data_IF_557685251698
#
_entry.id   IF_557685251698
#
_cell.length_a   1.000
_cell.length_b   1.000
_cell.length_c   1.000
_cell.angle_alpha   90.00
_cell.angle_beta   90.00
_cell.angle_gamma   90.00
#
_symmetry.space_group_name_H-M   'P 1'
#
loop_
_entity.id
_entity.type
_entity.pdbx_description
1 polymer ?
#
# COMPACT_ATOMS: atom_id res chain seq x y z
N UNK A 1 27.44 41.50 27.20
CA UNK A 1 27.23 40.56 25.80
C UNK A 1 26.16 39.76 26.61
N UNK A 2 25.17 39.28 26.25
CA UNK A 2 24.24 38.01 26.72
C UNK A 2 24.46 36.72 26.15
N UNK A 3 24.95 35.30 26.87
CA UNK A 3 25.01 34.35 25.85
C UNK A 3 23.83 34.35 25.47
N UNK A 4 23.55 33.73 23.92
CA UNK A 4 22.33 33.29 23.27
C UNK A 4 22.16 31.88 23.86
N UNK A 5 21.45 31.30 24.34
CA UNK A 5 20.49 30.26 24.79
C UNK A 5 20.83 29.18 23.91
N UNK A 6 21.37 28.24 23.48
CA UNK A 6 21.58 27.16 22.74
C UNK A 6 20.24 26.53 22.97
N UNK A 7 19.73 26.19 21.44
CA UNK A 7 18.47 25.84 21.28
C UNK A 7 18.49 24.38 21.32
N UNK A 8 18.18 23.58 22.41
CA UNK A 8 18.20 22.46 22.36
C UNK A 8 16.69 22.13 21.35
N UNK A 9 17.19 21.13 20.42
CA UNK A 9 16.06 20.73 19.63
C UNK A 9 15.30 19.33 20.53
N UNK A 10 14.60 19.46 21.55
CA UNK A 10 14.50 17.82 21.94
C UNK A 10 12.92 17.70 20.85
N UNK A 11 14.48 17.03 20.61
CA UNK A 11 13.76 15.55 19.17
C UNK A 11 12.55 14.52 19.76
N UNK A 12 11.05 14.97 20.24
CA UNK A 12 10.27 14.57 20.22
C UNK A 12 10.57 13.33 19.49
N UNK A 13 11.37 12.35 19.84
CA UNK A 13 11.40 11.11 18.71
C UNK A 13 10.35 10.24 19.42
N UNK A 14 9.60 9.85 18.79
CA UNK A 14 8.48 8.63 19.10
C UNK A 14 8.75 7.48 18.20
N UNK A 15 9.06 6.64 19.16
CA UNK A 15 9.55 5.18 18.29
C UNK A 15 8.51 4.86 17.98
N UNK A 16 6.97 4.93 18.55
CA UNK A 16 6.17 4.54 17.83
C UNK A 16 5.46 4.57 16.21
N UNK A 17 5.79 6.25 16.50
CA UNK A 17 5.34 6.42 15.03
C UNK A 17 6.64 6.24 13.66
N UNK A 18 7.31 5.69 14.10
CA UNK A 18 8.74 5.70 13.55
C UNK A 18 8.32 4.09 12.92
N UNK A 19 8.09 3.19 14.03
CA UNK A 19 7.43 1.69 12.94
C UNK A 19 6.65 1.58 12.77
N UNK A 20 5.46 2.27 13.05
CA UNK A 20 4.34 2.71 12.21
C UNK A 20 4.44 2.83 10.95
N UNK A 21 5.12 4.04 10.50
CA UNK A 21 5.72 4.47 9.18
C UNK A 21 6.49 3.16 8.02
N UNK A 22 7.16 2.61 9.08
CA UNK A 22 8.46 1.83 8.10
C UNK A 22 6.97 0.54 8.01
N UNK A 23 6.25 0.26 8.77
CA UNK A 23 5.08 -0.86 8.33
C UNK A 23 4.18 -0.29 7.28
N UNK A 24 3.64 0.43 7.70
CA UNK A 24 2.83 1.32 6.10
C UNK A 24 4.01 1.42 4.96
N UNK A 25 5.18 1.85 4.55
CA UNK A 25 6.47 1.62 3.54
C UNK A 25 6.22 0.32 3.46
N UNK A 26 6.52 -0.72 3.91
CA UNK A 26 6.69 -1.74 3.83
C UNK A 26 5.56 -2.33 3.03
N UNK A 27 4.14 -2.63 3.30
CA UNK A 27 2.97 -3.41 3.27
C UNK A 27 3.00 -2.05 1.52
N UNK A 28 2.99 -1.13 1.37
CA UNK A 28 2.27 -0.24 0.25
C UNK A 28 3.96 -0.63 -0.61
N UNK A 29 5.00 -0.93 -0.35
CA UNK A 29 6.09 -1.10 -1.74
C UNK A 29 5.74 -2.81 -2.18
N UNK A 30 5.37 -3.73 -1.17
CA UNK A 30 5.33 -4.82 -1.18
C UNK A 30 3.79 -5.16 -2.61
N UNK A 31 2.70 -4.40 -1.75
CA UNK A 31 1.73 -4.75 -2.74
C UNK A 31 2.16 -4.25 -4.39
N UNK A 32 2.55 -3.04 -3.87
CA UNK A 32 3.19 -2.34 -5.45
C UNK A 32 4.05 -2.98 -6.41
N UNK A 33 5.29 -4.01 -5.77
CA UNK A 33 5.78 -4.60 -6.15
C UNK A 33 5.26 -5.70 -6.96
N UNK A 34 4.52 -6.20 -6.17
CA UNK A 34 3.28 -7.70 -6.35
C UNK A 34 2.37 -7.34 -7.50
N UNK A 35 1.86 -6.45 -7.37
CA UNK A 35 0.98 -5.34 -8.76
C UNK A 35 1.22 -5.32 -9.64
N UNK A 36 2.60 -4.77 -10.12
CA UNK A 36 3.51 -4.42 -11.20
C UNK A 36 4.11 -5.57 -11.80
N UNK A 37 4.35 -6.84 -11.21
CA UNK A 37 4.69 -8.23 -11.67
C UNK A 37 3.78 -9.07 -12.18
N UNK A 38 2.38 -8.38 -11.79
CA UNK A 38 1.07 -9.74 -12.48
C UNK A 38 0.53 -8.57 -13.26
N UNK A 39 0.39 -7.17 -13.22
CA UNK A 39 -0.32 -6.63 -13.70
C UNK A 39 0.14 -5.46 -14.90
N UNK A 40 1.23 -5.31 -14.45
CA UNK A 40 2.04 -3.79 -14.83
C UNK A 40 2.04 -2.60 -14.54
N UNK A 41 3.46 -1.80 -14.57
CA UNK A 41 3.04 -0.68 -13.83
C UNK A 41 2.49 0.71 -13.96
N UNK A 42 1.55 0.28 -14.67
CA UNK A 42 0.09 1.38 -14.83
C UNK A 42 -0.92 1.30 -13.74
N UNK A 43 -1.09 -0.36 -13.46
CA UNK A 43 -2.40 -0.68 -13.16
C UNK A 43 -1.49 -0.83 -11.34
N UNK A 44 -0.01 -0.98 -10.79
CA UNK A 44 0.41 -0.55 -9.91
C UNK A 44 0.30 0.61 -9.15
N UNK A 45 0.41 1.88 -10.88
CA UNK A 45 0.30 3.21 -9.78
C UNK A 45 -1.13 3.72 -9.92
N UNK A 46 -2.24 3.25 -10.27
CA UNK A 46 -4.08 3.39 -10.04
C UNK A 46 -4.13 2.76 -8.82
N UNK A 47 -3.18 1.25 -8.22
CA UNK A 47 -3.99 0.35 -7.31
C UNK A 47 -3.02 1.10 -5.97
N UNK A 48 -2.07 2.21 -5.95
CA UNK A 48 -1.45 2.56 -4.97
C UNK A 48 -2.22 4.12 -4.89
N UNK A 49 -2.68 4.31 -5.91
CA UNK A 49 -3.85 5.11 -5.48
C UNK A 49 -4.98 5.51 -4.56
N UNK A 50 -5.30 4.13 -5.30
CA UNK A 50 -6.60 3.23 -3.92
C UNK A 50 -6.30 2.92 -2.99
N UNK A 51 -5.17 2.59 -3.19
CA UNK A 51 -4.46 1.86 -1.35
C UNK A 51 -4.68 3.42 -0.52
N UNK A 52 -4.02 4.59 -1.03
CA UNK A 52 -3.96 5.87 -0.29
C UNK A 52 -5.49 6.22 -0.52
N UNK A 53 -6.22 6.05 -1.47
CA UNK A 53 -7.69 6.75 -0.67
C UNK A 53 -8.70 5.74 0.06
N UNK A 54 -7.87 4.20 0.24
CA UNK A 54 -8.50 3.30 1.22
C UNK A 54 -8.15 3.90 2.71
N UNK A 55 -6.52 4.36 2.72
CA UNK A 55 -6.32 5.25 4.57
C UNK A 55 -7.11 6.23 4.46
N UNK A 56 -7.28 7.04 3.63
CA UNK A 56 -7.88 8.28 4.09
C UNK A 56 -9.17 8.30 4.46
N UNK A 57 -10.06 7.03 4.19
CA UNK A 57 -11.30 6.56 4.68
C UNK A 57 -11.18 6.42 6.25
N UNK A 58 -10.04 6.37 6.59
CA UNK A 58 -10.09 5.87 8.17
C UNK A 58 -9.64 7.18 8.96
N UNK A 59 -10.37 6.97 9.75
CA UNK A 59 -10.66 8.23 11.27
C UNK A 59 -9.35 7.98 12.31
N UNK A 60 -8.31 8.26 11.42
CA UNK A 60 -7.09 8.52 11.72
C UNK A 60 -5.95 7.45 11.14
N UNK A 61 -5.01 7.32 11.93
CA UNK A 61 -3.68 6.24 11.48
C UNK A 61 -3.69 4.71 11.86
N UNK A 62 -3.42 4.18 11.17
CA UNK A 62 -3.35 2.71 11.49
C UNK A 62 -2.70 2.23 12.29
N UNK A 63 -2.55 1.79 13.67
CA UNK A 63 -2.20 1.67 14.86
C UNK A 63 -1.47 0.05 14.95
N UNK A 64 -1.62 -1.01 14.00
CA UNK A 64 -0.83 -1.88 13.78
C UNK A 64 -1.20 -2.58 12.27
N UNK A 65 0.32 -3.12 12.16
CA UNK A 65 0.62 -4.10 10.95
C UNK A 65 -0.45 -4.80 10.60
N UNK A 66 -1.48 -5.28 11.26
CA UNK A 66 -2.95 -5.77 11.16
C UNK A 66 -3.97 -4.82 10.08
N UNK A 67 -4.22 -3.89 10.27
CA UNK A 67 -4.80 -2.78 10.02
C UNK A 67 -4.17 -2.33 8.38
N UNK A 68 -2.76 -1.99 8.68
CA UNK A 68 -2.26 -2.21 7.49
C UNK A 68 -2.50 -3.14 6.42
N UNK A 69 -2.05 -4.14 6.83
CA UNK A 69 -2.74 -5.16 6.07
C UNK A 69 -4.51 -5.22 5.41
N UNK A 70 -5.03 -4.62 6.38
CA UNK A 70 -6.65 -4.63 5.72
C UNK A 70 -6.60 -3.90 4.70
N UNK A 71 -5.74 -2.42 5.05
CA UNK A 71 -5.97 -1.48 3.43
C UNK A 71 -5.50 -1.73 2.50
N UNK A 72 -4.29 -2.89 2.12
CA UNK A 72 -3.82 -3.84 1.29
C UNK A 72 -5.20 -4.43 0.74
N UNK A 73 -5.51 -5.32 1.82
CA UNK A 73 -6.66 -6.04 1.11
C UNK A 73 -7.98 -5.39 0.83
N UNK A 74 -8.33 -4.62 1.39
CA UNK A 74 -9.25 -3.70 0.40
C UNK A 74 -8.82 -2.67 -1.05
N UNK A 75 -7.54 -2.77 -0.99
CA UNK A 75 -6.94 -2.18 -2.14
C UNK A 75 -7.08 -3.27 -3.15
N UNK A 76 -7.28 -4.45 -2.85
CA UNK A 76 -6.94 -5.56 -3.86
C UNK A 76 -7.79 -5.72 -4.20
N UNK A 77 -9.41 -5.53 -3.89
CA UNK A 77 -10.63 -5.86 -4.15
C UNK A 77 -10.73 -5.15 -5.35
N UNK A 78 -10.31 -3.88 -6.17
CA UNK A 78 -9.96 -3.26 -6.66
C UNK A 78 -9.52 -3.64 -8.30
N UNK A 79 -8.55 -4.61 -7.53
CA UNK A 79 -7.24 -5.03 -8.73
C UNK A 79 -8.74 -5.84 -9.92
N UNK A 80 -7.97 -5.65 -11.23
CA UNK A 80 -8.94 -6.53 -12.31
C UNK A 80 -8.97 -7.96 -12.11
N UNK A 81 -10.34 -8.14 -12.40
CA UNK A 81 -10.47 -9.93 -11.54
C UNK A 81 -9.66 -10.70 -12.76
N UNK A 82 -8.70 -11.66 -12.52
CA UNK A 82 -7.79 -11.99 -13.51
C UNK A 82 -8.22 -13.12 -14.67
N UNK A 83 -8.38 -12.58 -15.80
CA UNK A 83 -9.21 -13.65 -17.08
C UNK A 83 -8.00 -14.27 -17.66
N UNK A 84 -7.08 -15.03 -16.31
CA UNK A 84 -6.08 -15.86 -16.42
C UNK A 84 -6.46 -17.43 -15.86
N UNK A 85 -8.11 -17.64 -15.95
CA UNK A 85 -8.38 -18.58 -16.07
C UNK A 85 -8.54 -19.14 -17.70
N UNK A 86 -7.38 -19.91 -18.30
CA UNK A 86 -7.56 -20.28 -19.43
C UNK A 86 -9.52 -19.99 -20.01
N UNK A 87 -9.61 -19.22 -20.94
CA UNK A 87 -10.33 -19.17 -22.36
C UNK A 87 -10.37 -21.02 -22.71
N UNK A 88 -11.68 -21.44 -22.26
CA UNK A 88 -11.82 -22.75 -23.04
C UNK A 88 -12.13 -22.50 -24.71
N UNK A 89 -10.77 -22.69 -24.91
CA UNK A 89 -10.85 -22.67 -26.77
C UNK A 89 -11.70 -23.64 -27.05
N UNK A 90 -12.87 -23.05 -27.14
CA UNK A 90 -13.81 -24.36 -27.57
C UNK A 90 -13.90 -24.15 -29.24
N UNK A 91 -12.78 -24.58 -29.78
CA UNK A 91 -12.64 -24.93 -31.20
C UNK A 91 -12.66 -26.28 -30.99
N UNK A 92 -14.02 -26.56 -31.66
CA UNK A 92 -14.51 -27.98 -31.87
C UNK A 92 -14.49 -27.85 -33.27
N UNK A 93 -13.95 -27.09 -33.97
CA UNK A 93 -14.29 -27.94 -35.52
C UNK A 93 -14.18 -29.18 -35.20
N UNK A 94 -15.33 -30.42 -35.88
CA UNK A 94 -15.27 -31.53 -36.85
C UNK A 94 -16.64 -31.54 -37.36
N UNK A 95 -16.67 -31.91 -38.31
CA UNK A 95 -17.71 -32.80 -39.72
C UNK A 95 -18.94 -32.79 -39.58
#
# INVERSE_FOLDING_TARGET
MNPVARYNPSTNFNPGCTDLMTTAERELSAFFNAVTELFGSEQAQLSAEDWLHELIKIDGLPTSAREWRLITAKASTRLPNGVNASSPSTELTNA
#
